data_IF_380674074794
#
_entry.id   IF_380674074794
#
_cell.length_a   1.000
_cell.length_b   1.000
_cell.length_c   1.000
_cell.angle_alpha   90.00
_cell.angle_beta   90.00
_cell.angle_gamma   90.00
#
_symmetry.space_group_name_H-M   'P 1'
#
loop_
_entity.id
_entity.type
_entity.pdbx_description
1 polymer ?
#
# COMPACT_ATOMS: atom_id res chain seq x y z
N UNK A 1 6.75 4.16 6.14
CA UNK A 1 7.33 5.26 5.58
C UNK A 1 7.19 5.48 3.89
N UNK A 2 6.90 6.54 3.69
CA UNK A 2 6.58 6.63 2.24
C UNK A 2 8.04 6.62 1.51
N UNK A 3 7.68 6.29 0.14
CA UNK A 3 9.11 6.10 -0.95
C UNK A 3 8.70 6.75 -1.49
N UNK A 4 8.89 8.22 -2.57
CA UNK A 4 7.97 8.59 -3.80
C UNK A 4 8.95 8.38 -5.04
N UNK A 5 8.20 8.32 -5.66
CA UNK A 5 8.66 7.78 -7.53
C UNK A 5 8.26 8.23 -8.43
N UNK A 6 8.74 9.09 -8.81
CA UNK A 6 7.64 9.65 -10.50
C UNK A 6 7.61 8.43 -11.75
N UNK A 7 7.18 8.42 -12.16
CA UNK A 7 6.56 7.76 -13.67
C UNK A 7 6.65 8.39 -14.61
N UNK A 8 7.45 8.42 -15.43
CA UNK A 8 7.60 9.03 -16.68
C UNK A 8 7.12 8.66 -17.97
N UNK A 9 7.46 9.31 -18.95
CA UNK A 9 6.87 9.04 -20.18
C UNK A 9 8.25 8.17 -21.25
N UNK A 10 9.17 8.28 -20.82
CA UNK A 10 10.48 7.53 -20.53
C UNK A 10 10.55 6.63 -20.00
N UNK A 11 9.32 6.04 -19.14
CA UNK A 11 9.50 4.60 -18.83
C UNK A 11 8.06 3.77 -19.39
N UNK A 12 7.61 4.67 -20.08
CA UNK A 12 6.40 4.65 -21.47
C UNK A 12 6.95 4.07 -22.51
N UNK A 13 7.53 4.81 -23.40
CA UNK A 13 7.46 5.07 -24.58
C UNK A 13 8.48 3.81 -25.09
N UNK A 14 9.38 2.51 -24.48
CA UNK A 14 10.54 1.85 -25.17
C UNK A 14 9.27 0.66 -24.61
N UNK A 15 7.79 0.44 -25.03
CA UNK A 15 7.26 -0.60 -24.78
C UNK A 15 7.25 -1.07 -23.01
N UNK A 16 7.89 -0.46 -22.14
CA UNK A 16 7.82 -0.07 -20.88
C UNK A 16 7.08 0.09 -19.51
N UNK A 17 5.98 1.14 -20.49
CA UNK A 17 4.85 1.76 -19.83
C UNK A 17 4.37 0.17 -19.33
N UNK A 18 3.79 -0.40 -20.26
CA UNK A 18 3.85 -2.00 -20.32
C UNK A 18 4.51 -2.90 -19.13
N UNK A 19 6.00 -2.67 -19.04
CA UNK A 19 6.70 -3.00 -17.89
C UNK A 19 6.69 -2.29 -16.38
N UNK A 20 6.69 -0.87 -16.79
CA UNK A 20 6.11 -0.32 -15.05
C UNK A 20 4.62 -0.54 -14.48
N UNK A 21 4.06 -0.86 -16.10
CA UNK A 21 2.33 -1.60 -15.56
C UNK A 21 2.57 -2.77 -15.13
N UNK A 22 3.21 -3.59 -15.23
CA UNK A 22 3.16 -4.93 -15.37
C UNK A 22 3.73 -5.41 -13.96
N UNK A 23 5.05 -4.04 -13.60
CA UNK A 23 5.49 -4.58 -11.83
C UNK A 23 4.53 -4.73 -11.00
N UNK A 24 3.30 -3.91 -11.12
CA UNK A 24 2.39 -3.77 -10.80
C UNK A 24 1.19 -4.70 -10.14
N UNK A 25 1.62 -5.35 -11.60
CA UNK A 25 0.57 -6.67 -12.22
C UNK A 25 1.28 -7.82 -12.25
N UNK A 26 2.47 -8.20 -12.26
CA UNK A 26 3.65 -8.86 -12.41
C UNK A 26 3.74 -9.99 -11.37
N UNK A 27 3.13 -9.87 -9.89
CA UNK A 27 2.58 -11.24 -9.71
C UNK A 27 1.52 -12.40 -9.93
N UNK A 28 0.71 -11.72 -10.99
CA UNK A 28 -0.29 -12.14 -11.39
C UNK A 28 0.30 -12.99 -13.06
N UNK A 29 1.69 -12.50 -13.26
CA UNK A 29 1.76 -13.23 -14.56
C UNK A 29 2.33 -14.90 -14.65
N UNK A 30 3.00 -15.13 -13.04
CA UNK A 30 4.12 -16.11 -12.69
C UNK A 30 3.00 -17.30 -11.77
N UNK A 31 1.75 -16.97 -11.53
CA UNK A 31 0.99 -18.02 -10.56
C UNK A 31 0.10 -18.87 -11.53
N UNK A 32 0.57 -19.67 -12.62
CA UNK A 32 -0.18 -20.78 -13.07
C UNK A 32 -1.20 -21.46 -12.15
N UNK A 33 -0.82 -21.70 -10.93
CA UNK A 33 -1.95 -22.05 -9.93
C UNK A 33 -2.80 -21.23 -8.97
N UNK A 34 -2.66 -20.00 -9.02
CA UNK A 34 -3.37 -19.13 -8.13
C UNK A 34 -3.68 -18.07 -9.18
N UNK A 35 -5.10 -17.87 -9.50
CA UNK A 35 -5.86 -16.80 -10.20
C UNK A 35 -6.24 -15.52 -9.30
N UNK A 36 -5.57 -15.23 -7.53
CA UNK A 36 -5.62 -14.52 -7.29
C UNK A 36 -5.05 -13.45 -7.73
N UNK A 37 -5.95 -12.00 -8.56
CA UNK A 37 -5.65 -10.57 -8.50
C UNK A 37 -4.99 -10.03 -7.01
N UNK A 38 -4.09 -9.29 -7.02
CA UNK A 38 -3.32 -8.82 -6.01
C UNK A 38 -4.40 -7.83 -5.66
N UNK A 39 -4.32 -7.41 -4.69
CA UNK A 39 -5.10 -6.70 -4.29
C UNK A 39 -5.18 -5.39 -4.70
N UNK A 40 -6.35 -4.35 -5.23
CA UNK A 40 -6.15 -3.28 -5.59
C UNK A 40 -7.37 -3.13 -5.77
N UNK A 41 -7.42 -1.16 -5.45
CA UNK A 41 -8.08 -0.01 -5.50
C UNK A 41 -7.88 1.19 -5.96
N UNK A 42 -9.15 1.73 -6.52
CA UNK A 42 -9.29 3.07 -6.85
C UNK A 42 -9.49 4.59 -5.51
N UNK A 43 -8.88 5.42 -4.97
CA UNK A 43 -8.92 5.93 -4.34
C UNK A 43 -8.98 7.34 -4.59
N UNK A 44 -10.03 8.60 -4.28
CA UNK A 44 -9.61 9.71 -4.28
C UNK A 44 -10.96 10.18 -4.88
N UNK A 45 -11.23 11.70 -4.51
CA UNK A 45 -12.26 12.79 -5.14
C UNK A 45 -12.34 12.30 -6.94
N UNK A 46 -11.63 12.33 -7.42
CA UNK A 46 -11.28 12.63 -8.77
C UNK A 46 -11.42 11.31 -9.46
N UNK A 47 -11.12 10.08 -9.10
CA UNK A 47 -11.12 8.68 -9.07
C UNK A 47 -13.01 8.53 -9.08
N UNK A 48 -13.51 8.92 -7.65
CA UNK A 48 -15.17 8.82 -7.80
C UNK A 48 -15.91 9.85 -8.74
N UNK A 49 -15.28 10.53 -9.16
CA UNK A 49 -16.27 11.76 -10.40
C UNK A 49 -15.86 11.01 -11.71
N UNK A 50 -14.93 10.58 -12.05
CA UNK A 50 -14.73 9.82 -13.35
C UNK A 50 -14.98 7.85 -12.94
N UNK A 51 -16.21 7.62 -11.83
CA UNK A 51 -16.37 6.49 -11.37
C UNK A 51 -15.77 5.64 -11.96
N UNK A 52 -14.48 5.52 -11.19
CA UNK A 52 -13.47 4.59 -11.08
C UNK A 52 -13.47 4.48 -9.65
N UNK A 53 -14.15 2.91 -9.41
CA UNK A 53 -14.16 2.36 -8.16
C UNK A 53 -13.82 0.69 -8.15
N UNK A 54 -13.57 0.62 -7.01
CA UNK A 54 -13.08 -1.30 -7.08
C UNK A 54 -11.93 -1.14 -7.18
N UNK A 55 -11.93 -2.44 -7.45
CA UNK A 55 -10.58 -3.14 -8.04
C UNK A 55 -10.04 -2.69 -9.50
N UNK A 56 -8.67 -1.85 -9.51
CA UNK A 56 -7.63 -1.26 -10.17
C UNK A 56 -7.93 -2.32 -12.03
N UNK A 57 -8.36 -1.87 -12.84
CA UNK A 57 -8.38 -2.62 -14.01
C UNK A 57 -7.37 -2.37 -14.84
N UNK A 58 -6.28 -2.95 -15.63
CA UNK A 58 -5.13 -2.85 -16.39
C UNK A 58 -5.10 -1.79 -17.39
N UNK A 59 -6.93 -1.98 -18.03
CA UNK A 59 -7.21 -1.47 -19.06
C UNK A 59 -7.47 0.37 -18.64
N UNK A 60 -8.33 0.83 -17.37
CA UNK A 60 -7.79 1.89 -17.06
C UNK A 60 -7.18 2.72 -16.43
N UNK A 61 -6.04 1.69 -15.91
CA UNK A 61 -5.07 2.34 -15.28
C UNK A 61 -4.16 2.57 -16.44
N UNK A 62 -3.80 2.11 -17.16
CA UNK A 62 -3.01 2.40 -18.73
C UNK A 62 -3.74 3.61 -19.70
N UNK A 63 -5.15 3.56 -19.50
CA UNK A 63 -5.59 5.04 -20.13
C UNK A 63 -5.50 6.08 -19.21
N UNK A 64 -5.73 5.84 -17.79
CA UNK A 64 -5.47 7.37 -17.18
C UNK A 64 -4.56 7.43 -17.52
N UNK A 65 -3.12 6.94 -17.31
CA UNK A 65 -1.59 7.13 -16.88
C UNK A 65 -1.57 7.95 -18.16
N UNK A 66 -1.77 7.50 -19.62
CA UNK A 66 -2.04 8.51 -20.65
C UNK A 66 -2.85 9.56 -20.61
N UNK A 67 -4.03 9.60 -19.66
CA UNK A 67 -4.19 11.08 -19.65
C UNK A 67 -5.66 10.96 -20.52
N UNK A 68 -6.22 9.53 -20.93
CA UNK A 68 -7.54 9.47 -21.19
C UNK A 68 -8.26 8.69 -20.15
N UNK A 69 -9.40 8.86 -20.29
CA UNK A 69 -10.62 7.87 -19.44
C UNK A 69 -11.99 7.80 -20.49
N UNK A 70 -12.12 6.23 -20.74
CA UNK A 70 -13.62 6.45 -22.10
C UNK A 70 -13.30 6.95 -23.06
N UNK A 71 -13.77 7.40 -23.72
CA UNK A 71 -14.35 8.68 -24.51
C UNK A 71 -13.67 10.21 -24.52
N UNK A 72 -13.36 10.52 -22.92
CA UNK A 72 -12.96 11.48 -22.32
C UNK A 72 -11.00 11.93 -22.45
N UNK A 73 -10.79 13.11 -23.28
CA UNK A 73 -9.13 13.27 -22.89
C UNK A 73 -9.35 14.37 -21.69
N UNK A 74 -8.84 13.56 -20.68
CA UNK A 74 -8.51 14.44 -19.12
C UNK A 74 -7.35 14.83 -19.24
N UNK A 75 -6.40 14.64 -19.93
CA UNK A 75 -5.06 15.61 -19.99
C UNK A 75 -4.35 16.08 -21.72
N UNK A 76 -4.57 16.89 -22.18
CA UNK A 76 -4.33 16.87 -23.47
C UNK A 76 -2.41 16.40 -23.32
N UNK A 77 -1.96 15.35 -23.90
CA UNK A 77 -0.96 14.34 -24.37
C UNK A 77 -0.72 14.73 -25.77
N UNK A 78 -1.14 15.67 -26.79
CA UNK A 78 -1.41 15.67 -27.96
C UNK A 78 -0.16 16.98 -28.40
N UNK A 79 0.21 17.60 -27.30
CA UNK A 79 1.18 18.86 -27.69
C UNK A 79 2.39 18.05 -28.10
N UNK A 80 2.36 18.59 -29.44
CA UNK A 80 4.00 18.58 -30.73
C UNK A 80 5.04 18.52 -29.89
N UNK A 81 5.28 18.46 -28.85
CA UNK A 81 6.79 17.75 -28.38
C UNK A 81 6.22 16.90 -26.78
N UNK A 82 5.83 15.75 -27.34
CA UNK A 82 5.77 14.79 -26.18
C UNK A 82 7.28 14.55 -25.59
N UNK A 83 8.04 15.02 -24.62
CA UNK A 83 9.09 14.69 -23.48
C UNK A 83 9.24 13.29 -22.85
N UNK A 84 10.15 12.92 -23.15
CA UNK A 84 10.90 11.59 -22.26
C UNK A 84 10.69 12.08 -21.01
N UNK A 85 10.40 12.89 -19.95
CA UNK A 85 10.47 13.30 -19.13
C UNK A 85 9.11 13.52 -18.91
N UNK A 86 8.65 13.81 -19.77
CA UNK A 86 6.67 13.94 -18.90
C UNK A 86 6.24 13.35 -17.55
N UNK A 87 5.97 13.34 -16.61
CA UNK A 87 5.17 12.61 -15.69
C UNK A 87 4.11 12.33 -15.99
N UNK A 88 3.50 10.97 -15.61
CA UNK A 88 2.30 10.20 -15.71
C UNK A 88 1.34 10.25 -14.38
N UNK A 89 2.64 9.53 -13.77
CA UNK A 89 2.08 10.18 -11.86
C UNK A 89 3.20 10.07 -11.18
N UNK A 90 2.82 9.68 -9.76
CA UNK A 90 3.94 9.55 -8.92
C UNK A 90 3.57 8.15 -7.50
N UNK A 91 4.27 6.84 -7.88
CA UNK A 91 4.55 6.36 -6.42
C UNK A 91 4.37 6.58 -5.56
N UNK A 92 3.72 6.81 -5.02
CA UNK A 92 3.70 6.96 -3.20
C UNK A 92 3.81 5.39 -2.25
N UNK A 93 5.45 4.44 -2.52
CA UNK A 93 5.17 3.68 -1.33
C UNK A 93 4.87 3.60 -0.14
N UNK A 94 3.79 2.85 0.31
CA UNK A 94 3.49 3.03 1.94
C UNK A 94 4.25 1.48 2.29
N UNK A 95 5.29 1.98 3.44
CA UNK A 95 5.84 0.58 3.62
C UNK A 95 5.50 -0.11 5.27
N UNK A 96 5.15 -0.95 5.34
CA UNK A 96 4.69 -1.19 7.19
C UNK A 96 6.19 -1.71 7.43
N UNK A 97 6.27 -1.08 9.22
CA UNK A 97 7.31 -1.93 9.60
C UNK A 97 7.05 -3.59 9.27
N UNK A 98 8.53 -3.97 9.11
CA UNK A 98 8.77 -5.16 9.61
C UNK A 98 7.94 -6.25 10.56
N UNK A 99 8.50 -5.65 11.98
CA UNK A 99 7.57 -6.26 12.94
C UNK A 99 5.81 -6.33 12.53
N UNK A 100 5.66 -5.14 11.26
CA UNK A 100 4.03 -5.68 11.48
C UNK A 100 3.86 -6.29 10.26
N UNK A 101 4.59 -6.13 9.27
CA UNK A 101 4.67 -7.60 8.31
C UNK A 101 4.89 -8.93 8.41
N UNK A 102 5.49 -8.95 9.53
CA UNK A 102 5.73 -10.33 10.01
C UNK A 102 4.75 -11.34 10.95
N UNK A 103 4.38 -10.00 11.66
CA UNK A 103 2.64 -10.66 12.30
C UNK A 103 1.39 -10.15 11.78
N UNK A 104 1.59 -9.58 10.17
CA UNK A 104 0.14 -9.87 9.89
C UNK A 104 0.63 -10.68 8.36
N UNK A 105 1.35 -11.30 7.96
CA UNK A 105 1.80 -11.92 7.03
C UNK A 105 2.44 -13.57 7.14
N UNK A 106 3.05 -13.28 8.45
CA UNK A 106 3.57 -14.54 9.21
C UNK A 106 2.51 -15.65 10.24
N UNK A 107 2.26 -14.49 11.16
CA UNK A 107 1.31 -14.92 12.20
C UNK A 107 0.20 -15.09 11.53
N UNK A 108 -0.45 -14.70 10.60
CA UNK A 108 -1.73 -14.32 9.76
C UNK A 108 -2.77 -13.50 10.51
N UNK A 109 -2.35 -12.32 11.55
CA UNK A 109 -3.33 -11.32 11.40
C UNK A 109 -3.74 -10.63 10.58
N UNK A 110 -4.65 -10.58 9.80
CA UNK A 110 -4.93 -10.14 8.64
C UNK A 110 -5.60 -8.48 9.12
N UNK A 111 -6.18 -8.37 10.48
CA UNK A 111 -6.80 -7.03 10.85
C UNK A 111 -5.55 -5.65 11.09
N UNK A 112 -4.27 -6.20 11.14
CA UNK A 112 -2.97 -5.37 10.77
C UNK A 112 -2.99 -4.85 8.96
N UNK A 113 -3.51 -5.69 8.18
CA UNK A 113 -3.41 -5.66 7.01
C UNK A 113 -4.63 -4.47 6.59
N UNK A 114 -5.59 -4.89 7.28
CA UNK A 114 -6.63 -3.62 7.26
C UNK A 114 -6.47 -2.44 7.82
N UNK A 115 -5.41 -2.55 9.05
CA UNK A 115 -5.27 -1.45 9.94
C UNK A 115 -3.90 -0.66 9.25
N UNK A 116 -2.92 -1.15 7.97
CA UNK A 116 -2.30 -0.85 7.07
C UNK A 116 -2.97 -0.03 5.80
N UNK A 117 -4.06 -0.53 5.57
CA UNK A 117 -4.82 -0.11 4.30
C UNK A 117 -5.83 1.34 4.77
N UNK A 118 -6.07 0.99 5.87
CA UNK A 118 -6.85 2.77 6.34
C UNK A 118 -5.80 4.02 6.84
N UNK A 119 -4.95 3.12 7.60
CA UNK A 119 -3.87 4.38 7.68
C UNK A 119 -3.21 4.57 6.29
N UNK A 120 -2.97 3.88 5.23
CA UNK A 120 -2.15 4.27 3.88
C UNK A 120 -3.34 5.62 3.45
N UNK A 121 -4.60 4.85 3.49
CA UNK A 121 -6.64 6.06 2.84
C UNK A 121 -6.04 7.34 3.72
N UNK A 122 -5.86 7.70 5.26
CA UNK A 122 -5.76 8.94 6.37
C UNK A 122 -5.01 9.56 5.58
N UNK A 123 -3.77 8.65 4.82
CA UNK A 123 -2.11 9.78 4.48
C UNK A 123 -2.35 10.08 3.53
N UNK A 124 -2.99 9.25 2.22
CA UNK A 124 -3.14 10.13 0.85
C UNK A 124 -4.57 11.12 0.93
N UNK A 125 -5.52 10.93 2.19
CA UNK A 125 -6.42 12.03 2.10
C UNK A 125 -5.71 13.96 2.59
N UNK A 126 -4.49 13.77 3.29
CA UNK A 126 -3.66 14.55 3.68
C UNK A 126 -2.65 14.89 2.32
N UNK A 127 -2.31 14.60 1.45
CA UNK A 127 -2.34 14.38 -0.17
C UNK A 127 -2.99 15.02 -0.79
N UNK A 128 -3.93 14.63 -0.40
CA UNK A 128 -5.24 15.00 -1.79
C UNK A 128 -5.57 16.79 -1.17
N UNK A 129 -5.83 16.77 0.17
CA UNK A 129 -5.84 18.45 0.39
C UNK A 129 -5.03 19.11 -0.38
N UNK A 130 -3.67 18.87 -0.92
CA UNK A 130 -2.80 19.46 -1.03
C UNK A 130 -2.79 19.70 -2.80
N UNK A 131 -3.93 19.32 -3.30
CA UNK A 131 -3.61 19.13 -5.00
C UNK A 131 -3.61 20.31 -5.35
N UNK A 132 -3.21 20.71 -6.72
CA UNK A 132 -2.83 22.28 -7.04
C UNK A 132 -3.43 21.94 -8.40
N UNK A 133 -3.64 22.82 -9.42
CA UNK A 133 -3.37 22.75 -10.71
C UNK A 133 -3.26 24.91 -11.28
N UNK A 134 -2.36 24.82 -12.30
CA UNK A 134 -2.01 25.60 -13.31
C UNK A 134 -3.50 26.42 -13.64
N UNK A 135 -3.62 27.62 -13.94
CA UNK A 135 -4.53 28.33 -14.31
C UNK A 135 -4.10 29.79 -14.93
N UNK A 136 -4.34 30.08 -16.48
CA UNK A 136 -3.92 31.44 -16.76
C UNK A 136 -4.98 32.33 -16.25
N UNK A 137 -4.70 33.84 -16.06
CA UNK A 137 -5.73 34.63 -15.56
C UNK A 137 -4.83 35.76 -15.99
N UNK A 138 -5.69 36.89 -16.87
CA UNK A 138 -4.83 37.74 -17.66
C UNK A 138 -3.74 37.82 -18.08
N UNK A 139 -3.18 36.85 -18.87
CA UNK A 139 -1.55 36.20 -19.04
C UNK A 139 -0.94 35.72 -18.43
N UNK A 140 -1.21 35.81 -17.08
CA UNK A 140 -0.32 35.38 -15.78
C UNK A 140 -0.69 33.62 -15.26
N UNK A 141 0.09 33.20 -14.69
CA UNK A 141 -0.36 32.13 -14.45
C UNK A 141 -0.34 31.82 -13.03
N UNK A 142 -0.96 31.41 -12.67
CA UNK A 142 -1.65 31.41 -11.15
C UNK A 142 -1.56 29.86 -10.63
N UNK A 143 -1.58 29.44 -9.18
CA UNK A 143 -2.02 28.07 -8.63
C UNK A 143 -3.46 28.28 -8.08
N UNK A 144 -4.41 27.30 -8.41
CA UNK A 144 -5.19 27.07 -7.31
C UNK A 144 -5.22 25.79 -7.02
N UNK A 145 -5.89 25.43 -5.30
CA UNK A 145 -6.33 24.40 -5.10
C UNK A 145 -7.10 23.82 -5.79
N UNK A 146 -6.89 22.14 -6.03
CA UNK A 146 -8.40 21.61 -6.75
C UNK A 146 -8.77 20.60 -5.50
N UNK A 147 -7.73 20.01 -4.79
CA UNK A 147 -8.13 19.15 -3.76
C UNK A 147 -8.64 17.76 -4.03
N UNK A 148 -7.96 17.00 -5.29
CA UNK A 148 -8.80 16.15 -5.80
C UNK A 148 -7.30 15.61 -6.55
N UNK A 149 -7.75 14.42 -6.37
CA UNK A 149 -6.76 13.18 -6.98
C UNK A 149 -7.32 11.77 -7.67
N UNK A 150 -6.85 11.30 -8.47
CA UNK A 150 -6.97 9.85 -8.46
C UNK A 150 -5.96 9.29 -8.12
N UNK A 151 -5.92 7.86 -7.58
CA UNK A 151 -4.62 7.07 -6.95
C UNK A 151 -5.07 5.88 -7.51
N UNK A 152 -4.46 4.71 -8.10
CA UNK A 152 -4.48 3.47 -7.90
C UNK A 152 -3.35 2.68 -6.99
N UNK A 153 -4.44 1.85 -6.20
CA UNK A 153 -3.30 1.11 -4.80
C UNK A 153 -3.23 -0.26 -5.47
N UNK A 154 -2.20 -0.91 -5.25
CA UNK A 154 -1.81 -1.78 -5.56
C UNK A 154 -0.95 -2.25 -4.05
N UNK A 155 -1.86 -3.49 -3.31
CA UNK A 155 -0.97 -3.86 -2.13
C UNK A 155 0.01 -5.36 -2.67
N UNK A 156 0.69 -5.33 -2.20
CA UNK A 156 1.99 -6.45 -1.84
C UNK A 156 2.08 -6.58 -0.29
N UNK A 157 2.56 -8.06 -0.68
CA UNK A 157 3.16 -8.54 0.44
C UNK A 157 4.64 -9.23 0.63
N UNK A 158 5.23 -9.20 -0.75
CA UNK A 158 6.66 -9.83 -0.53
C UNK A 158 7.22 -8.31 -1.29
N UNK A 159 8.65 -8.34 -0.50
CA UNK A 159 9.55 -7.44 -1.23
C UNK A 159 10.79 -8.78 -2.51
N UNK A 160 11.45 -8.11 -3.00
CA UNK A 160 12.61 -8.77 -4.44
C UNK A 160 12.85 -10.45 -3.90
N UNK A 161 13.35 -10.02 -2.34
CA UNK A 161 14.15 -11.75 -1.56
C UNK A 161 12.97 -12.69 -1.34
N UNK A 162 11.94 -12.09 -1.29
CA UNK A 162 10.80 -12.97 -0.92
C UNK A 162 10.36 -12.71 0.37
N UNK A 163 11.00 -11.69 1.13
CA UNK A 163 10.77 -11.38 3.06
C UNK A 163 9.53 -11.03 2.90
N UNK A 164 8.13 -11.24 4.01
CA UNK A 164 7.47 -11.02 3.91
C UNK A 164 7.59 -9.12 4.56
N UNK A 165 6.76 -8.54 3.71
CA UNK A 165 6.87 -7.04 3.60
C UNK A 165 5.24 -6.70 3.28
N UNK A 166 4.67 -6.34 4.07
CA UNK A 166 3.43 -5.67 3.82
C UNK A 166 3.46 -4.01 3.04
N UNK A 167 3.26 -3.53 1.69
CA UNK A 167 3.48 -2.43 1.49
C UNK A 167 2.03 -2.42 0.11
N UNK A 168 1.80 -0.76 0.43
CA UNK A 168 1.00 -0.40 -0.48
C UNK A 168 1.68 0.41 -1.76
N UNK A 169 1.24 0.45 -3.25
CA UNK A 169 2.11 1.40 -3.89
C UNK A 169 0.93 2.18 -4.56
N UNK A 170 0.61 3.19 -3.83
CA UNK A 170 -0.44 4.18 -4.54
C UNK A 170 -0.29 5.26 -5.67
N UNK A 171 -0.59 5.01 -6.69
CA UNK A 171 0.14 6.21 -7.77
C UNK A 171 -0.62 6.68 -7.63
N UNK A 172 -0.49 8.16 -7.69
CA UNK A 172 -1.29 9.25 -8.02
C UNK A 172 -0.92 9.62 -9.66
N UNK A 173 -2.31 9.83 -10.28
CA UNK A 173 -1.77 10.17 -11.52
C UNK A 173 -1.84 11.51 -11.75
N UNK A 174 -0.81 12.02 -12.19
CA UNK A 174 -1.08 13.33 -12.77
C UNK A 174 -1.86 13.97 -13.82
N UNK A 175 -3.13 13.79 -12.71
CA UNK A 175 -4.45 14.46 -13.45
C UNK A 175 -5.01 15.10 -12.34
N UNK A 176 -5.94 16.41 -12.10
CA UNK A 176 -6.34 17.00 -11.09
C UNK A 176 -7.72 17.78 -11.55
N UNK A 177 -9.11 18.05 -11.34
CA UNK A 177 -10.15 18.43 -11.89
C UNK A 177 -9.87 20.11 -11.00
N UNK A 178 -10.15 21.28 -12.25
CA UNK A 178 -10.52 22.33 -11.34
C UNK A 178 -11.38 22.60 -10.66
N UNK A 179 -11.89 23.75 -10.45
CA UNK A 179 -13.42 24.48 -9.96
C UNK A 179 -14.14 24.82 -11.42
N UNK A 180 -13.38 25.03 -12.13
CA UNK A 180 -14.05 25.29 -13.63
C UNK A 180 -14.63 24.00 -14.72
N UNK A 181 -14.21 22.62 -14.13
CA UNK A 181 -14.38 21.38 -14.25
C UNK A 181 -13.71 21.27 -15.80
N UNK A 182 -12.44 22.05 -15.51
CA UNK A 182 -11.31 21.58 -17.29
C UNK A 182 -10.00 20.73 -16.10
N UNK A 183 -10.08 19.58 -16.84
CA UNK A 183 -9.00 18.85 -16.37
C UNK A 183 -7.27 19.32 -16.77
N UNK A 184 -6.39 19.12 -15.80
CA UNK A 184 -5.07 19.18 -15.92
C UNK A 184 -4.05 18.89 -15.12
N UNK A 185 -2.77 19.18 -15.60
CA UNK A 185 -1.81 18.25 -15.00
C UNK A 185 -1.64 18.52 -13.49
N UNK A 186 -1.11 17.86 -12.35
CA UNK A 186 -1.59 18.10 -10.97
C UNK A 186 0.33 19.05 -10.94
N UNK A 187 0.25 20.34 -10.33
CA UNK A 187 1.41 20.96 -9.68
C UNK A 187 1.79 20.56 -8.17
N UNK A 188 2.83 20.11 -9.08
CA UNK A 188 3.04 19.13 -7.56
C UNK A 188 3.78 19.73 -6.50
N UNK A 189 4.37 20.61 -6.42
CA UNK A 189 5.11 21.45 -5.36
C UNK A 189 4.66 21.66 -4.13
N UNK A 190 3.67 21.90 -3.59
CA UNK A 190 3.03 21.61 -2.32
C UNK A 190 3.17 20.33 -2.27
N UNK A 191 2.28 19.11 -3.07
CA UNK A 191 1.84 17.87 -2.55
C UNK A 191 3.60 17.08 -2.32
N UNK A 192 4.65 17.07 -3.16
CA UNK A 192 6.04 16.88 -2.73
C UNK A 192 6.46 17.25 -1.34
N UNK A 193 5.94 18.14 -1.06
CA UNK A 193 6.59 19.37 0.61
C UNK A 193 5.75 18.24 1.63
N UNK A 194 4.50 17.85 0.81
CA UNK A 194 3.97 17.07 2.46
C UNK A 194 4.13 15.55 2.53
N UNK A 195 4.70 15.06 1.35
CA UNK A 195 5.32 13.61 1.62
C UNK A 195 5.82 13.59 3.29
N UNK A 196 6.62 14.40 3.20
CA UNK A 196 7.30 13.66 4.77
C UNK A 196 6.40 13.68 6.13
N UNK A 197 5.28 14.73 6.32
CA UNK A 197 3.95 14.98 6.78
C UNK A 197 3.55 13.55 6.68
N UNK A 198 2.97 13.38 5.76
CA UNK A 198 1.95 12.44 5.11
C UNK A 198 2.98 11.00 5.70
N UNK A 199 3.94 10.99 5.24
CA UNK A 199 4.69 9.78 5.93
C UNK A 199 4.91 9.71 7.84
N UNK A 200 4.92 10.99 7.97
CA UNK A 200 5.32 10.93 9.83
C UNK A 200 3.38 10.31 10.25
N UNK A 201 2.59 11.18 9.44
CA UNK A 201 0.77 10.83 9.55
C UNK A 201 0.91 9.23 9.68
N UNK A 202 1.30 8.30 8.38
CA UNK A 202 1.02 6.85 8.53
C UNK A 202 1.71 6.08 9.49
N UNK A 203 2.60 6.52 9.96
CA UNK A 203 3.36 5.55 11.12
C UNK A 203 2.70 6.03 12.08
N UNK A 204 2.09 7.40 12.51
CA UNK A 204 1.33 7.49 13.77
C UNK A 204 -0.10 6.52 14.16
N UNK A 205 -0.67 6.67 12.46
CA UNK A 205 -1.89 6.68 12.41
C UNK A 205 -1.32 4.81 12.81
N UNK A 206 -0.97 4.46 12.15
CA UNK A 206 -0.63 2.62 11.73
C UNK A 206 0.03 1.98 13.22
N UNK A 207 0.54 2.95 14.05
CA UNK A 207 0.88 2.90 15.21
C UNK A 207 -0.28 2.74 16.54
N UNK A 208 -1.35 3.49 16.05
CA UNK A 208 -2.35 4.03 16.67
C UNK A 208 -3.35 2.69 16.63
N UNK A 209 -3.84 2.48 15.46
CA UNK A 209 -4.34 1.00 15.02
C UNK A 209 -3.61 -0.11 15.39
N UNK A 210 -2.98 -0.25 15.43
CA UNK A 210 -1.92 -1.29 16.68
C UNK A 210 -1.65 -1.81 17.93
N UNK A 211 -2.32 -0.24 18.26
CA UNK A 211 -2.67 -0.47 19.80
C UNK A 211 -3.89 -0.81 20.10
N UNK A 212 -4.92 -0.20 19.38
CA UNK A 212 -6.24 -0.31 19.13
C UNK A 212 -6.73 -2.18 19.19
N UNK A 213 -5.84 -2.99 18.42
CA UNK A 213 -5.99 -4.12 18.07
C UNK A 213 -5.03 -4.92 19.32
N UNK A 214 -4.74 -3.96 20.59
CA UNK A 214 -4.46 -4.66 21.45
C UNK A 214 -2.54 -4.73 21.24
N UNK A 215 -1.85 -4.32 20.66
CA UNK A 215 -0.50 -4.50 20.53
C UNK A 215 0.43 -3.37 20.90
N UNK A 216 1.35 -3.77 21.95
CA UNK A 216 2.47 -3.11 22.17
C UNK A 216 3.01 -2.37 21.21
N UNK A 217 3.48 -0.94 21.38
CA UNK A 217 4.49 -0.56 20.31
C UNK A 217 5.45 -0.09 20.73
N UNK A 218 6.79 -0.07 19.88
CA UNK A 218 8.21 0.35 20.65
C UNK A 218 8.35 1.41 19.43
N UNK A 219 8.35 2.80 19.82
CA UNK A 219 8.97 3.91 18.93
C UNK A 219 10.60 3.72 18.95
N UNK A 220 10.96 3.89 17.66
CA UNK A 220 12.40 4.44 17.10
C UNK A 220 13.02 6.02 17.03
N UNK A 221 13.47 5.91 17.14
CA UNK A 221 14.52 7.18 16.88
C UNK A 221 14.22 7.84 15.57
N UNK A 222 13.99 7.32 14.57
CA UNK A 222 13.61 7.65 13.13
C UNK A 222 12.24 8.11 12.74
N UNK A 223 10.98 8.04 14.23
CA UNK A 223 9.96 8.15 13.73
C UNK A 223 8.91 7.09 13.29
N UNK A 224 9.59 6.04 13.21
CA UNK A 224 9.09 4.52 13.17
C UNK A 224 8.46 4.02 14.22
N UNK A 225 7.69 2.84 14.47
CA UNK A 225 7.72 2.13 15.34
C UNK A 225 8.34 0.47 15.25
N UNK A 226 7.78 -0.76 16.05
CA UNK A 226 7.76 -1.98 15.55
C UNK A 226 6.41 -2.43 17.18
N UNK A 227 6.39 -3.84 16.81
CA UNK A 227 5.38 -4.04 17.87
C UNK A 227 6.44 -4.94 18.84
N UNK A 228 5.77 -4.25 20.00
CA UNK A 228 6.99 -4.99 21.12
C UNK A 228 7.85 -6.18 21.19
N UNK A 229 6.52 -6.82 20.92
CA UNK A 229 6.70 -8.51 21.36
C UNK A 229 7.59 -9.03 19.94
N UNK A 230 7.84 -8.52 18.96
CA UNK A 230 8.97 -9.07 17.73
C UNK A 230 10.20 -7.96 18.18
N UNK A 231 11.21 -9.35 18.69
CA UNK A 231 11.98 -8.74 19.08
C UNK A 231 13.54 -8.56 17.51
N UNK A 232 14.44 -7.47 17.48
CA UNK A 232 15.38 -7.30 16.62
C UNK A 232 15.68 -8.63 15.73
N UNK A 233 16.08 -9.44 16.44
CA UNK A 233 16.72 -10.59 15.89
C UNK A 233 15.66 -11.06 14.76
N UNK A 234 14.49 -11.21 14.68
CA UNK A 234 13.49 -11.83 14.33
C UNK A 234 13.18 -10.66 13.49
N UNK A 235 13.27 -9.46 13.59
CA UNK A 235 13.15 -8.27 12.67
C UNK A 235 14.29 -9.07 11.34
N UNK A 236 15.17 -8.97 11.69
CA UNK A 236 16.79 -9.38 10.74
C UNK A 236 16.79 -10.57 10.31
N UNK A 237 15.90 -11.50 10.95
CA UNK A 237 15.75 -12.76 10.28
C UNK A 237 15.44 -13.39 8.91
N UNK A 238 14.07 -12.02 8.63
CA UNK A 238 12.92 -11.56 7.74
C UNK A 238 13.61 -10.26 6.89
N UNK A 239 14.80 -9.64 7.11
CA UNK A 239 15.46 -8.60 6.41
C UNK A 239 16.62 -9.33 5.46
N UNK A 240 15.99 -10.02 4.70
CA UNK A 240 17.64 -10.97 3.71
C UNK A 240 18.06 -9.37 2.94
N UNK A 241 17.41 -8.39 2.78
CA UNK A 241 17.54 -7.40 1.86
C UNK A 241 18.13 -6.29 2.59
N UNK A 242 18.60 -6.43 4.31
CA UNK A 242 18.94 -5.46 4.85
C UNK A 242 20.48 -5.65 5.41
N UNK A 243 20.30 -7.14 5.25
CA UNK A 243 21.37 -7.84 5.62
C UNK A 243 22.47 -7.74 4.24
N UNK A 244 22.28 -7.96 3.14
CA UNK A 244 23.00 -7.70 1.87
C UNK A 244 23.51 -6.49 1.81
N UNK A 245 22.86 -5.33 1.73
CA UNK A 245 22.97 -4.27 1.98
C UNK A 245 24.44 -3.81 3.32
N UNK A 246 23.98 -4.03 4.61
CA UNK A 246 25.20 -4.38 5.15
C UNK A 246 26.42 -5.11 5.31
N UNK A 247 26.43 -6.15 4.49
CA UNK A 247 27.74 -6.87 4.19
C UNK A 247 28.39 -6.67 2.80
N UNK A 248 27.35 -5.53 2.19
CA UNK A 248 28.55 -4.86 0.99
C UNK A 248 28.79 -3.88 1.70
N UNK A 249 28.44 -3.06 2.68
CA UNK A 249 28.90 -1.93 3.67
C UNK A 249 30.30 -2.68 4.34
N UNK A 250 30.01 -3.62 5.12
CA UNK A 250 31.29 -4.19 5.63
C UNK A 250 32.58 -4.40 5.12
N UNK A 251 32.49 -4.80 3.32
CA UNK A 251 33.20 -4.98 2.63
C UNK A 251 33.81 -3.89 2.31
N UNK A 252 33.44 -2.91 2.25
CA UNK A 252 34.42 -1.55 2.43
C UNK A 252 34.83 -0.97 3.89
N UNK A 253 34.82 -1.45 5.03
CA UNK A 253 35.24 -1.37 6.53
C UNK A 253 33.78 -0.47 6.60
N UNK A 254 32.81 0.07 6.02
CA UNK A 254 31.75 0.63 6.93
C UNK A 254 30.43 -0.03 7.29
N UNK A 255 29.81 0.95 7.95
CA UNK A 255 28.30 0.13 9.06
C UNK A 255 27.65 1.77 8.15
N UNK A 256 25.98 0.94 8.78
CA UNK A 256 24.97 2.13 7.68
C UNK A 256 24.97 3.60 8.86
N UNK A 257 25.43 3.12 9.61
CA UNK A 257 25.87 4.95 10.43
C UNK A 257 27.00 5.85 9.83
N UNK A 258 27.69 4.99 9.69
CA UNK A 258 29.31 5.54 9.35
C UNK A 258 29.25 6.23 7.38
N UNK A 259 27.92 5.30 6.77
CA UNK A 259 28.08 5.48 5.38
C UNK A 259 27.63 6.96 5.41
N UNK A 260 27.90 7.45 4.41
CA UNK A 260 27.16 8.67 3.29
C UNK A 260 25.83 7.82 2.52
N UNK A 261 25.42 8.90 2.32
CA UNK A 261 23.95 8.56 1.45
C UNK A 261 24.24 7.96 0.11
N UNK A 262 24.90 8.17 -0.43
CA UNK A 262 25.79 7.94 -1.84
C UNK A 262 26.56 6.36 -1.38
N UNK A 263 26.93 6.11 -0.70
CA UNK A 263 27.47 4.66 0.08
C UNK A 263 26.39 3.88 -0.34
N UNK A 264 25.69 4.44 0.60
CA UNK A 264 24.01 3.54 0.79
C UNK A 264 23.55 3.13 -0.61
N UNK A 265 23.38 4.29 -1.14
CA UNK A 265 22.81 3.94 -2.61
C UNK A 265 23.56 2.89 -3.55
N UNK A 266 24.68 3.23 -3.41
CA UNK A 266 25.34 2.52 -4.26
C UNK A 266 25.66 0.55 -3.67
N UNK A 267 25.48 0.58 -2.43
CA UNK A 267 25.60 -0.84 -1.49
C UNK A 267 24.01 -1.50 -2.26
N UNK A 268 22.73 -0.56 -2.05
CA UNK A 268 21.60 -1.00 -2.38
C UNK A 268 21.42 -1.28 -4.24
N UNK A 269 22.23 -0.24 -4.84
CA UNK A 269 22.50 -0.67 -6.20
C UNK A 269 23.01 -2.11 -6.66
N UNK A 270 24.19 -2.58 -5.81
CA UNK A 270 25.28 -3.26 -6.20
C UNK A 270 24.82 -4.59 -5.97
N UNK A 271 23.81 -4.38 -4.63
CA UNK A 271 23.09 -5.71 -4.54
C UNK A 271 21.23 -6.06 -4.57
N UNK A 272 21.38 -5.00 -5.96
CA UNK A 272 19.80 -5.60 -6.05
C UNK A 272 19.80 -6.72 -7.36
N UNK A 273 19.63 -8.11 -6.73
CA UNK A 273 18.91 -9.01 -7.69
C UNK A 273 17.39 -9.09 -8.50
N UNK A 274 17.80 -9.71 -9.33
CA UNK A 274 16.09 -10.06 -9.89
C UNK A 274 15.52 -10.67 -9.04
N UNK A 275 14.32 -9.66 -8.92
CA UNK A 275 13.10 -10.95 -8.13
C UNK A 275 12.74 -12.39 -9.10
N UNK A 276 13.06 -13.42 -8.07
CA UNK A 276 12.73 -14.61 -8.34
C UNK A 276 11.39 -15.45 -8.16
N UNK A 277 10.64 -15.99 -9.14
CA UNK A 277 9.40 -16.18 -9.07
C UNK A 277 9.43 -17.72 -8.56
N UNK A 278 8.80 -17.57 -7.26
CA UNK A 278 8.57 -18.25 -6.24
C UNK A 278 7.16 -18.65 -6.01
N UNK A 279 6.51 -19.94 -5.66
CA UNK A 279 5.15 -19.91 -5.70
C UNK A 279 4.61 -19.48 -4.45
N UNK A 280 3.52 -18.90 -3.80
CA UNK A 280 3.14 -18.59 -2.76
C UNK A 280 3.16 -18.76 -1.59
N UNK A 281 2.56 -20.40 -1.91
CA UNK A 281 2.36 -21.34 -1.08
C UNK A 281 3.89 -21.70 -0.03
N UNK A 282 4.66 -22.12 -1.02
CA UNK A 282 5.98 -22.50 -0.67
C UNK A 282 6.73 -21.25 0.05
N UNK A 283 6.41 -19.60 -0.56
CA UNK A 283 7.20 -18.83 0.29
C UNK A 283 6.05 -18.86 1.90
N UNK A 284 5.32 -18.93 2.29
CA UNK A 284 4.29 -19.08 3.05
C UNK A 284 4.82 -20.33 4.13
N UNK A 285 5.58 -21.47 4.02
CA UNK A 285 5.66 -22.68 4.46
C UNK A 285 7.15 -22.07 4.64
N UNK A 286 7.78 -21.66 4.15
CA UNK A 286 9.46 -21.27 4.55
C UNK A 286 8.99 -20.22 6.10
N UNK A 287 8.23 -19.13 5.52
CA UNK A 287 8.12 -17.90 6.87
C UNK A 287 7.55 -18.70 8.00
N UNK A 288 6.54 -19.78 7.81
CA UNK A 288 5.99 -20.26 9.12
C UNK A 288 7.31 -21.47 9.53
N UNK A 289 7.63 -22.08 8.56
CA UNK A 289 9.09 -22.86 9.33
C UNK A 289 10.10 -21.58 9.90
N UNK A 290 10.68 -20.69 9.47
CA UNK A 290 11.89 -19.74 9.88
C UNK A 290 11.38 -18.94 11.43
N UNK A 291 9.57 -19.08 11.28
CA UNK A 291 8.85 -18.35 12.55
C UNK A 291 9.30 -19.58 13.75
N UNK A 292 8.63 -20.90 13.36
CA UNK A 292 8.92 -21.88 14.10
C UNK A 292 10.23 -21.87 14.70
N UNK A 293 11.15 -21.92 14.32
CA UNK A 293 12.73 -21.91 14.25
C UNK A 293 13.45 -20.84 15.37
N UNK A 294 12.16 -20.09 15.42
CA UNK A 294 12.66 -18.88 16.22
C UNK A 294 11.68 -18.32 17.26
N UNK A 295 11.12 -19.58 17.58
CA UNK A 295 9.31 -19.06 18.64
C UNK A 295 8.62 -18.38 18.22
N UNK A 296 8.84 -17.92 17.03
CA UNK A 296 7.30 -17.06 16.73
C UNK A 296 6.42 -18.25 16.57
N UNK A 297 5.73 -18.68 17.33
CA UNK A 297 4.40 -19.60 17.13
C UNK A 297 3.46 -18.46 17.02
N UNK A 298 2.15 -19.41 16.81
CA UNK A 298 0.37 -18.46 16.54
C UNK A 298 0.52 -18.02 18.25
N UNK A 299 1.04 -18.18 19.09
CA UNK A 299 0.76 -17.20 20.20
C UNK A 299 1.18 -15.59 20.76
N UNK A 300 1.99 -15.31 19.15
CA UNK A 300 1.76 -13.98 19.18
C UNK A 300 0.58 -13.30 18.76
N UNK A 301 -0.15 -13.95 18.78
CA UNK A 301 -1.61 -12.87 19.29
C UNK A 301 -1.47 -12.23 20.73
N UNK A 302 -1.51 -10.46 21.28
CA UNK A 302 -1.88 -11.14 22.46
C UNK A 302 -2.32 -11.70 23.28
N UNK A 303 -2.40 -11.82 24.20
CA UNK A 303 -3.51 -13.10 25.28
C UNK A 303 -5.48 -12.13 25.42
N UNK A 304 -5.08 -10.65 25.28
CA UNK A 304 -6.57 -9.96 25.24
C UNK A 304 -6.92 -9.49 23.72
N UNK A 305 -5.76 -10.20 22.91
CA UNK A 305 -6.46 -10.15 21.42
C UNK A 305 -7.08 -11.44 21.22
N UNK A 306 -6.91 -12.62 21.41
CA UNK A 306 -7.09 -13.88 21.76
C UNK A 306 -8.50 -14.08 22.81
N UNK A 307 -8.86 -12.56 23.31
CA UNK A 307 -10.10 -12.69 24.06
C UNK A 307 -11.13 -11.73 23.50
N UNK A 308 -10.14 -11.38 22.79
CA UNK A 308 -11.77 -10.48 21.79
C UNK A 308 -11.86 -10.96 20.71
N UNK A 309 -11.36 -12.14 20.31
CA UNK A 309 -11.81 -13.20 19.13
C UNK A 309 -12.90 -13.90 19.39
N UNK A 310 -12.06 -14.39 20.73
CA UNK A 310 -13.23 -15.49 21.97
C UNK A 310 -14.61 -14.43 21.58
N UNK A 311 -14.71 -13.89 22.48
CA UNK A 311 -15.69 -12.84 22.82
C UNK A 311 -16.46 -12.80 21.34
N UNK A 312 -15.72 -12.08 20.28
CA UNK A 312 -16.80 -11.89 18.83
C UNK A 312 -17.12 -13.28 18.43
N UNK A 313 -16.80 -14.62 18.79
CA UNK A 313 -17.30 -15.98 18.22
C UNK A 313 -18.34 -16.19 19.22
N UNK A 314 -18.35 -15.84 20.61
CA UNK A 314 -19.72 -16.04 21.49
C UNK A 314 -20.48 -15.02 20.79
N UNK A 315 -20.04 -13.69 20.56
CA UNK A 315 -21.41 -13.06 20.54
C UNK A 315 -22.06 -13.09 18.93
N UNK A 316 -21.03 -14.14 17.79
CA UNK A 316 -21.88 -14.57 16.93
C UNK A 316 -22.78 -15.60 17.00
N UNK A 317 -22.31 -16.22 17.98
CA UNK A 317 -23.04 -17.83 18.56
C UNK A 317 -24.37 -17.16 18.92
N UNK A 318 -24.13 -16.24 20.41
CA UNK A 318 -25.41 -15.79 20.75
C UNK A 318 -26.47 -15.49 19.96
N UNK A 319 -26.24 -14.15 18.66
CA UNK A 319 -26.62 -13.55 17.51
C UNK A 319 -27.43 -14.32 16.60
N UNK A 320 -26.46 -15.76 16.34
CA UNK A 320 -27.19 -16.64 16.00
C UNK A 320 -27.94 -17.68 16.40
N UNK A 321 -28.45 -17.82 17.46
CA UNK A 321 -29.07 -18.87 18.61
C UNK A 321 -30.25 -17.96 18.98
N UNK A 322 -30.13 -16.82 18.90
CA UNK A 322 -31.13 -15.59 19.18
C UNK A 322 -32.07 -15.72 18.18
N UNK A 323 -31.45 -15.17 16.66
CA UNK A 323 -32.07 -15.31 15.60
C UNK A 323 -32.94 -16.35 15.13
N UNK A 324 -32.80 -17.66 15.31
CA UNK A 324 -33.21 -18.91 15.23
C UNK A 324 -33.98 -19.27 16.77
N UNK A 325 -34.23 -18.39 17.61
CA UNK A 325 -35.13 -18.77 18.44
C UNK A 325 -36.19 -17.95 18.06
N UNK A 326 -35.79 -16.36 17.67
CA UNK A 326 -36.73 -15.58 17.01
C UNK A 326 -37.54 -16.65 15.69
N UNK A 327 -37.18 -17.43 15.00
CA UNK A 327 -37.79 -17.62 13.71
C UNK A 327 -38.52 -19.24 14.04
N UNK A 328 -38.24 -19.53 15.21
CA UNK A 328 -39.10 -20.55 15.65
C UNK A 328 -40.26 -20.03 16.27
N UNK A 329 -40.12 -19.08 16.92
CA UNK A 329 -41.61 -18.38 17.65
C UNK A 329 -42.14 -18.07 16.63
N UNK A 330 -42.00 -17.39 15.61
CA UNK A 330 -42.01 -16.74 14.17
C UNK A 330 -43.19 -18.10 13.57
N UNK A 331 -42.93 -18.74 13.37
CA UNK A 331 -43.48 -20.19 12.62
C UNK A 331 -44.46 -20.93 13.55
N UNK A 332 -43.76 -20.44 15.08
CA UNK A 332 -45.10 -21.08 15.65
C UNK A 332 -46.49 -20.66 16.17
N UNK A 333 -46.33 -19.25 15.75
CA UNK A 333 -47.36 -18.49 15.30
C UNK A 333 -48.23 -18.38 14.51
N UNK A 334 -47.75 -18.47 13.47
CA UNK A 334 -48.71 -18.66 11.95
C UNK A 334 -49.25 -20.29 11.84
N UNK A 335 -48.40 -21.38 12.75
CA UNK A 335 -49.54 -22.80 13.00
C UNK A 335 -50.40 -22.83 13.61
N UNK A 336 -50.74 -21.53 14.64
CA UNK A 336 -52.17 -21.46 15.06
C UNK A 336 -53.29 -20.54 14.43
N UNK A 337 -53.37 -20.47 13.29
CA UNK A 337 -54.62 -19.54 12.53
C UNK A 337 -55.18 -20.04 11.82
N UNK A 338 -55.24 -21.37 11.26
CA UNK A 338 -55.66 -21.93 10.47
C UNK A 338 -56.44 -23.21 11.24
N UNK A 339 -57.20 -23.23 12.33
CA UNK A 339 -58.50 -23.95 12.97
C UNK A 339 -59.82 -23.01 13.26
#
# INVERSE_FOLDING_TARGET
>A
MISPKSITRKDASDGKVTKAIDSYYQEEKDDYYTREKQPSEWYGALAADLELNGSVEKTDFTQMLDGHHKDKVLRDSSSKKKSANDRLGMDLTFNAPKSVSIQALVAGDSRLIEAHHEAVKESLAMIEGNAQARKKVAGKTRVENTNNIAVAMFRHDTNRNNDPHLHTHSVVLNITKRGDGAYRALHNDELVKKIPEASQAYQTNLAKKCKELGYDVRLNDNGTFDLAHISREQITQFSTRSKQIEEALAKRGLTRESASKEERQMANFTTKQHKRKIDKNWIQDKWVQAARRMGIENALLPSHALNTQSKEKENGSEKEQIENQLNDKSNRRGAKRDD
#
